data_IF_445621689342
#
_entry.id   IF_445621689342
#
_cell.length_a   1.000
_cell.length_b   1.000
_cell.length_c   1.000
_cell.angle_alpha   90.00
_cell.angle_beta   90.00
_cell.angle_gamma   90.00
#
_symmetry.space_group_name_H-M   'P 1'
#
loop_
_entity.id
_entity.type
_entity.pdbx_description
1 polymer ?
#
# COMPACT_ATOMS: atom_id res chain seq x y z
N UNK A 1 6.34 -22.77 -14.40
CA UNK A 1 5.80 -23.83 -13.86
C UNK A 1 4.41 -23.71 -13.11
N UNK A 2 3.49 -23.71 -13.28
CA UNK A 2 2.02 -23.17 -12.81
C UNK A 2 2.38 -24.24 -11.36
N UNK A 3 1.70 -23.39 -9.87
CA UNK A 3 1.63 -23.92 -9.02
C UNK A 3 0.57 -24.98 -8.70
N UNK A 4 0.63 -26.34 -8.19
CA UNK A 4 -0.32 -27.06 -7.86
C UNK A 4 -1.25 -26.61 -7.40
N UNK A 5 -3.18 -26.97 -7.03
CA UNK A 5 -4.06 -26.57 -6.00
C UNK A 5 -4.05 -26.70 -4.98
N UNK A 6 -2.91 -27.49 -4.61
CA UNK A 6 -2.36 -27.38 -3.20
C UNK A 6 -1.43 -26.59 -2.89
N UNK A 7 -0.68 -26.43 -3.47
CA UNK A 7 0.27 -25.15 -3.32
C UNK A 7 0.11 -23.56 -2.98
N UNK A 8 -0.89 -23.78 -3.79
CA UNK A 8 -1.52 -22.01 -3.63
C UNK A 8 -2.38 -22.52 -2.62
N UNK A 9 -3.53 -22.84 -2.08
CA UNK A 9 -3.84 -23.14 -0.98
C UNK A 9 -3.25 -22.87 0.24
N UNK A 10 -1.93 -23.66 -0.11
CA UNK A 10 -0.94 -23.68 1.53
C UNK A 10 -0.23 -22.54 1.48
N UNK A 11 0.31 -21.22 -0.02
CA UNK A 11 1.09 -20.55 0.41
C UNK A 11 -0.52 -18.87 0.80
N UNK A 12 -1.54 -19.66 0.22
CA UNK A 12 -2.86 -19.09 0.33
C UNK A 12 -3.08 -18.64 2.09
N UNK A 13 -3.10 -20.03 2.95
CA UNK A 13 -2.85 -20.24 4.65
C UNK A 13 -1.67 -19.50 5.54
N UNK A 14 -0.52 -19.83 4.32
CA UNK A 14 0.72 -19.10 5.26
C UNK A 14 0.18 -17.28 5.12
N UNK A 15 -0.01 -17.02 4.15
CA UNK A 15 -0.43 -15.25 3.78
C UNK A 15 -1.81 -14.87 4.98
N UNK A 16 -2.27 -15.55 5.20
CA UNK A 16 -3.63 -15.15 5.97
C UNK A 16 -3.08 -15.71 7.59
N UNK A 17 -2.13 -16.42 7.79
CA UNK A 17 -1.74 -16.57 9.01
C UNK A 17 -1.23 -15.38 9.44
N UNK A 18 -0.12 -14.80 8.60
CA UNK A 18 0.51 -13.77 8.72
C UNK A 18 0.01 -12.44 8.63
N UNK A 19 -0.98 -12.53 7.76
CA UNK A 19 -1.69 -11.25 7.97
C UNK A 19 -2.17 -11.28 9.61
N UNK A 20 -3.17 -12.56 9.88
CA UNK A 20 -3.66 -12.18 11.41
C UNK A 20 -2.48 -11.46 12.55
N UNK A 21 -1.67 -12.47 12.61
CA UNK A 21 -0.67 -12.23 13.74
C UNK A 21 0.13 -10.88 13.48
N UNK A 22 0.25 -10.56 12.46
CA UNK A 22 1.11 -9.03 12.14
C UNK A 22 0.05 -8.10 12.79
N UNK A 23 -1.29 -8.30 12.53
CA UNK A 23 -2.18 -7.03 12.55
C UNK A 23 -2.87 -7.18 14.15
N UNK A 24 -2.67 -8.49 15.08
CA UNK A 24 -3.06 -8.49 16.19
C UNK A 24 -1.77 -7.88 17.19
N UNK A 25 -0.41 -8.04 16.79
CA UNK A 25 1.07 -8.13 17.32
C UNK A 25 2.23 -7.10 17.28
N UNK A 26 1.76 -6.88 15.48
CA UNK A 26 2.42 -5.69 14.66
C UNK A 26 3.93 -7.16 13.95
N UNK A 27 4.54 -6.60 12.99
CA UNK A 27 5.86 -7.38 12.41
C UNK A 27 7.00 -7.80 13.19
N UNK A 28 7.53 -6.89 13.99
CA UNK A 28 8.69 -7.11 14.80
C UNK A 28 8.16 -8.44 15.85
N UNK A 29 7.42 -8.73 16.23
CA UNK A 29 6.65 -9.52 17.11
C UNK A 29 6.34 -10.55 17.05
N UNK A 30 6.06 -11.13 15.13
CA UNK A 30 5.58 -12.34 14.47
C UNK A 30 6.82 -13.22 14.20
N UNK A 31 7.44 -14.36 14.72
CA UNK A 31 7.82 -15.07 14.06
C UNK A 31 8.02 -16.20 13.16
N UNK A 32 8.82 -16.86 11.92
CA UNK A 32 8.15 -17.66 11.09
C UNK A 32 7.79 -18.77 11.84
N UNK A 33 7.90 -19.40 13.20
CA UNK A 33 7.54 -20.13 13.64
C UNK A 33 5.97 -19.80 14.07
N UNK A 34 5.32 -18.57 14.61
CA UNK A 34 4.53 -18.82 14.87
C UNK A 34 3.41 -18.66 13.42
N UNK A 35 3.79 -18.22 12.47
CA UNK A 35 3.13 -17.70 11.23
C UNK A 35 3.02 -19.49 10.59
N UNK A 36 3.47 -20.40 10.00
CA UNK A 36 3.51 -21.83 10.21
C UNK A 36 2.56 -22.68 11.40
N UNK A 37 2.79 -22.51 12.69
CA UNK A 37 1.70 -23.04 13.44
C UNK A 37 0.49 -22.70 13.44
N UNK A 38 -0.01 -21.15 12.68
CA UNK A 38 -1.03 -20.80 12.70
C UNK A 38 -1.60 -21.01 11.78
N UNK A 39 -0.85 -21.51 10.66
CA UNK A 39 -1.02 -21.92 8.96
C UNK A 39 -1.08 -23.43 9.04
N UNK A 40 -0.41 -24.02 10.53
CA UNK A 40 -1.12 -25.49 10.34
C UNK A 40 -0.04 -26.03 9.84
N UNK A 41 0.82 -25.75 9.30
CA UNK A 41 2.40 -26.54 8.03
C UNK A 41 3.68 -26.29 9.41
N UNK A 42 4.32 -27.26 8.47
CA UNK A 42 5.42 -27.62 8.66
C UNK A 42 6.97 -25.88 8.73
N UNK A 43 7.75 -25.83 9.35
CA UNK A 43 8.56 -24.59 9.06
C UNK A 43 9.60 -24.81 7.94
N UNK A 44 9.74 -26.06 7.30
CA UNK A 44 10.04 -26.28 6.25
C UNK A 44 9.54 -25.91 4.93
N UNK A 45 8.00 -25.91 4.91
CA UNK A 45 7.09 -25.40 3.96
C UNK A 45 6.90 -24.14 4.01
N UNK A 46 7.22 -23.47 5.17
CA UNK A 46 7.56 -21.77 4.76
C UNK A 46 8.89 -21.20 3.70
N UNK A 47 9.59 -21.94 3.88
CA UNK A 47 10.98 -21.66 2.85
C UNK A 47 10.84 -22.49 2.30
N UNK A 48 10.25 -23.55 1.38
CA UNK A 48 10.08 -23.60 0.02
C UNK A 48 9.26 -22.58 -0.66
N UNK A 49 8.31 -21.60 -0.25
CA UNK A 49 7.42 -20.79 -0.67
C UNK A 49 8.11 -19.18 -0.33
N UNK A 50 8.61 -18.49 0.56
CA UNK A 50 9.30 -17.40 1.05
C UNK A 50 10.77 -17.53 1.37
N UNK A 51 11.69 -16.61 1.05
CA UNK A 51 12.95 -17.03 1.60
C UNK A 51 13.60 -15.99 2.81
N UNK A 52 12.05 -15.53 3.26
CA UNK A 52 11.91 -14.59 4.56
C UNK A 52 11.24 -14.17 4.72
N UNK A 53 10.32 -13.75 6.15
CA UNK A 53 9.68 -13.30 6.57
C UNK A 53 9.03 -11.68 5.72
N UNK A 54 10.06 -11.07 5.36
CA UNK A 54 10.27 -9.86 4.69
C UNK A 54 9.49 -10.51 3.58
N UNK A 55 9.99 -11.31 2.46
CA UNK A 55 9.22 -11.79 1.52
C UNK A 55 7.86 -12.36 1.40
N UNK A 56 8.10 -13.02 2.88
CA UNK A 56 6.27 -13.31 2.89
C UNK A 56 5.54 -11.98 2.78
N UNK A 57 5.86 -11.15 3.96
CA UNK A 57 5.32 -9.45 3.85
C UNK A 57 5.23 -8.72 2.47
N UNK A 58 5.79 -8.60 1.84
CA UNK A 58 6.27 -8.33 0.22
C UNK A 58 4.74 -9.26 -0.36
N UNK A 59 4.77 -10.09 -0.87
CA UNK A 59 3.36 -10.96 -1.32
C UNK A 59 2.28 -10.76 -0.88
N UNK A 60 2.12 -10.49 0.82
CA UNK A 60 1.04 -10.14 1.33
C UNK A 60 0.52 -8.60 0.96
N UNK A 61 0.94 -7.65 0.93
CA UNK A 61 1.16 -6.00 0.65
C UNK A 61 0.81 -6.21 -0.67
N UNK A 62 1.45 -6.69 -2.05
CA UNK A 62 1.25 -7.02 -2.92
C UNK A 62 -0.56 -7.37 -2.88
N UNK A 63 -0.87 -8.51 -3.02
CA UNK A 63 -2.36 -9.01 -2.67
C UNK A 63 -2.78 -7.73 -2.26
N UNK A 64 -2.99 -7.23 -0.82
CA UNK A 64 -3.57 -6.23 -0.55
C UNK A 64 -3.88 -4.82 -1.54
N UNK A 65 -2.61 -4.48 -1.77
CA UNK A 65 -2.80 -3.41 -2.22
C UNK A 65 -3.67 -3.83 -3.97
N UNK A 66 -3.84 -4.50 -4.22
CA UNK A 66 -4.71 -4.91 -5.69
C UNK A 66 -6.25 -4.71 -5.36
N UNK A 67 -6.33 -5.66 -3.87
CA UNK A 67 -7.81 -5.66 -3.45
C UNK A 67 -8.43 -4.22 -3.07
N UNK A 68 -7.20 -3.76 -2.58
CA UNK A 68 -7.86 -2.47 -2.00
C UNK A 68 -7.96 -1.48 -3.49
N UNK A 69 -7.17 -1.22 -4.33
CA UNK A 69 -6.62 -0.41 -5.44
C UNK A 69 -8.27 -1.11 -6.42
N UNK A 70 -8.64 -2.06 -6.50
CA UNK A 70 -9.89 -2.76 -7.43
C UNK A 70 -11.41 -2.37 -6.44
N UNK A 71 -11.17 -2.19 -4.79
CA UNK A 71 -12.49 -1.83 -4.12
C UNK A 71 -12.57 0.05 -4.34
N UNK A 72 -11.05 0.56 -4.97
CA UNK A 72 -11.11 2.00 -4.53
C UNK A 72 -12.04 2.77 -5.87
N UNK A 73 -11.39 1.65 -6.97
CA UNK A 73 -12.18 2.22 -7.98
C UNK A 73 -13.56 1.87 -8.29
N UNK A 74 -14.38 0.86 -7.51
CA UNK A 74 -15.80 0.70 -7.77
C UNK A 74 -16.36 1.42 -6.47
N UNK A 75 -15.50 2.70 -5.74
CA UNK A 75 -16.18 3.52 -4.81
C UNK A 75 -17.23 4.42 -5.85
N UNK A 76 -18.16 4.73 -5.54
CA UNK A 76 -19.14 6.12 -6.25
C UNK A 76 -18.16 7.03 -5.32
N UNK A 77 -18.33 8.36 -6.62
CA UNK A 77 -18.15 9.66 -5.88
C UNK A 77 -16.96 10.39 -6.63
N UNK A 78 -16.71 10.95 -6.18
CA UNK A 78 -15.39 11.87 -6.56
C UNK A 78 -14.37 11.93 -6.24
N UNK A 79 -12.80 11.63 -7.19
CA UNK A 79 -11.79 11.52 -7.06
C UNK A 79 -11.24 11.40 -5.41
N UNK A 80 -11.11 12.75 -4.90
CA UNK A 80 -11.14 12.88 -4.04
C UNK A 80 -11.04 12.16 -2.59
N UNK A 81 -12.74 11.76 -2.39
CA UNK A 81 -12.75 10.82 -1.89
C UNK A 81 -12.25 9.44 -1.99
N UNK A 82 -11.92 8.85 -3.04
CA UNK A 82 -11.05 7.41 -3.64
C UNK A 82 -9.80 7.91 -3.29
N UNK A 83 -9.19 8.94 -3.39
CA UNK A 83 -8.11 8.94 -2.99
C UNK A 83 -7.32 8.94 -1.28
N UNK A 84 -8.32 9.82 -1.15
CA UNK A 84 -8.44 9.81 0.90
C UNK A 84 -8.61 8.58 1.38
N UNK A 85 -9.39 7.46 1.05
CA UNK A 85 -9.57 6.04 1.23
C UNK A 85 -8.39 5.19 0.75
N UNK A 86 -7.98 5.43 -0.39
CA UNK A 86 -6.65 4.67 -1.06
C UNK A 86 -5.55 4.59 0.11
N UNK A 87 -5.16 6.11 0.09
CA UNK A 87 -3.86 6.28 1.06
C UNK A 87 -4.25 6.51 2.36
N UNK A 88 -5.57 6.35 2.75
CA UNK A 88 -5.85 6.41 4.18
C UNK A 88 -5.57 4.98 4.91
N UNK A 89 -6.04 3.64 3.93
CA UNK A 89 -5.77 2.12 4.45
C UNK A 89 -4.75 2.37 3.97
N UNK A 90 -3.48 2.56 3.26
CA UNK A 90 -2.08 2.36 2.90
C UNK A 90 -1.27 2.49 3.95
N UNK A 91 -1.79 3.97 4.85
CA UNK A 91 -1.17 4.67 6.26
C UNK A 91 -1.12 3.49 7.29
N UNK A 92 -2.55 3.12 7.14
CA UNK A 92 -3.02 2.44 8.33
C UNK A 92 -2.13 1.29 8.20
N UNK A 93 -1.60 0.46 7.16
CA UNK A 93 -1.21 -0.78 6.94
C UNK A 93 -0.10 -0.70 7.08
N UNK A 94 0.57 0.64 6.91
CA UNK A 94 2.14 1.26 7.20
C UNK A 94 2.05 0.94 9.14
N UNK A 95 1.33 1.34 9.37
CA UNK A 95 1.29 1.54 10.60
C UNK A 95 1.26 0.31 11.37
N UNK A 96 1.01 -0.47 10.91
CA UNK A 96 0.09 -1.83 11.26
C UNK A 96 1.73 -3.18 11.53
N UNK A 97 2.09 -2.26 10.33
CA UNK A 97 3.49 -3.33 9.78
C UNK A 97 4.62 -2.95 10.53
N UNK A 98 4.83 -1.54 11.00
CA UNK A 98 5.45 -0.68 11.95
C UNK A 98 6.89 -0.31 11.28
N UNK A 99 7.33 0.95 11.79
CA UNK A 99 8.77 1.65 11.43
C UNK A 99 9.94 0.98 11.46
N UNK A 100 10.27 0.22 11.60
CA UNK A 100 11.37 -0.64 11.67
C UNK A 100 10.98 -1.23 9.46
N UNK A 101 10.02 -1.76 9.31
CA UNK A 101 9.78 -2.57 7.98
C UNK A 101 9.33 -1.48 6.85
N UNK A 102 8.85 -0.12 7.08
CA UNK A 102 8.78 0.94 6.68
C UNK A 102 10.12 1.43 5.97
N UNK A 103 10.73 1.47 7.04
CA UNK A 103 12.20 2.56 7.45
C UNK A 103 13.20 1.12 6.29
N UNK A 104 13.44 0.10 6.19
CA UNK A 104 13.99 -0.89 5.24
C UNK A 104 13.42 -0.85 4.11
N UNK A 105 12.12 -0.58 3.46
CA UNK A 105 11.28 -0.24 2.54
C UNK A 105 12.04 0.80 1.61
N UNK A 106 11.95 1.90 2.31
CA UNK A 106 12.31 3.33 1.99
C UNK A 106 14.19 3.30 1.58
N UNK A 107 15.03 2.67 2.50
CA UNK A 107 15.64 2.29 2.44
C UNK A 107 16.36 1.21 1.39
N UNK A 108 15.30 0.15 0.82
CA UNK A 108 16.01 -0.50 -0.73
C UNK A 108 15.37 0.17 -1.99
N UNK A 109 14.58 0.86 -1.79
CA UNK A 109 13.96 2.22 -2.73
C UNK A 109 15.12 3.01 -3.34
N UNK A 110 16.17 3.50 -2.04
CA UNK A 110 17.27 4.50 -2.93
C UNK A 110 17.91 3.55 -3.06
N UNK A 111 18.41 1.90 -2.87
CA UNK A 111 19.48 1.13 -3.21
C UNK A 111 19.96 1.36 -4.89
N UNK A 112 21.22 1.83 -4.96
CA UNK A 112 21.36 1.33 -6.50
C UNK A 112 21.37 0.09 -7.10
N UNK A 113 21.63 -1.21 -6.32
CA UNK A 113 21.57 -2.25 -6.60
C UNK A 113 20.20 -2.59 -7.25
N UNK A 114 19.03 -2.02 -6.33
CA UNK A 114 17.52 -2.25 -6.32
C UNK A 114 17.15 -1.53 -7.81
N UNK A 115 17.64 -0.87 -8.29
CA UNK A 115 16.90 0.20 -9.35
C UNK A 115 15.50 -0.12 -9.95
N UNK A 116 16.07 -1.53 -10.70
CA UNK A 116 15.05 -2.06 -11.83
C UNK A 116 13.28 -2.36 -10.58
N UNK A 117 13.52 -2.78 -9.41
CA UNK A 117 12.55 -3.62 -9.07
C UNK A 117 12.13 -2.25 -8.39
N UNK A 118 12.41 -0.88 -7.87
CA UNK A 118 11.97 -0.19 -7.40
C UNK A 118 11.13 0.70 -7.84
N UNK A 119 11.82 0.97 -9.51
CA UNK A 119 11.66 1.17 -10.44
C UNK A 119 9.79 0.56 -11.40
N UNK A 120 10.21 -0.14 -11.00
CA UNK A 120 8.82 -1.36 -11.06
C UNK A 120 7.52 -0.87 -10.26
N UNK A 121 8.10 -1.36 -8.97
CA UNK A 121 6.97 -1.10 -7.89
C UNK A 121 6.54 0.54 -7.92
N UNK A 122 7.42 1.82 -8.23
CA UNK A 122 7.25 2.72 -8.57
C UNK A 122 5.70 2.89 -9.62
N UNK A 123 6.17 2.93 -10.34
CA UNK A 123 5.65 2.77 -11.66
C UNK A 123 3.76 1.84 -11.52
N UNK A 124 4.11 0.88 -10.17
CA UNK A 124 2.66 0.04 -10.11
C UNK A 124 1.84 1.08 -9.38
N UNK A 125 2.65 1.81 -8.49
CA UNK A 125 2.02 2.46 -7.46
C UNK A 125 1.65 3.97 -8.14
N UNK A 126 2.57 4.58 -9.50
CA UNK A 126 1.47 5.97 -10.18
C UNK A 126 0.77 5.12 -11.23
N UNK A 127 0.83 4.29 -11.72
CA UNK A 127 -0.34 3.78 -12.66
C UNK A 127 -1.68 3.72 -11.85
N UNK A 128 -1.78 3.22 -10.61
CA UNK A 128 -2.75 3.36 -9.49
C UNK A 128 -3.60 4.85 -9.38
N UNK A 129 -2.38 5.35 -9.15
CA UNK A 129 -3.36 6.63 -8.93
C UNK A 129 -3.80 7.54 -10.04
N UNK A 130 -2.81 7.33 -11.11
CA UNK A 130 -2.87 8.19 -12.76
C UNK A 130 -4.63 7.37 -12.65
N UNK A 131 -5.05 5.98 -12.81
CA UNK A 131 -5.82 5.31 -13.07
C UNK A 131 -6.96 6.47 -12.02
N UNK A 132 -6.95 6.50 -10.89
CA UNK A 132 -8.11 6.98 -10.03
C UNK A 132 -8.34 8.47 -10.38
N UNK A 133 -7.53 9.14 -10.70
CA UNK A 133 -7.46 10.80 -11.65
C UNK A 133 -7.81 10.49 -12.88
N UNK A 134 -7.57 9.25 -13.78
CA UNK A 134 -8.49 9.45 -14.78
C UNK A 134 -9.45 9.21 -15.18
N UNK A 135 -10.01 7.97 -14.34
CA UNK A 135 -11.34 7.67 -13.74
C UNK A 135 -12.31 9.45 -13.69
N UNK A 136 -11.41 9.88 -12.60
CA UNK A 136 -12.51 11.38 -12.14
C UNK A 136 -12.70 12.50 -13.02
N UNK A 137 -11.63 12.31 -14.81
CA UNK A 137 -11.69 13.27 -15.16
C UNK A 137 -12.96 12.35 -16.70
N UNK A 138 -13.04 11.15 -16.68
CA UNK A 138 -13.76 10.35 -16.99
C UNK A 138 -15.06 10.53 -16.90
N UNK A 139 -15.08 10.76 -15.50
CA UNK A 139 -16.95 10.44 -14.84
C UNK A 139 -17.13 11.97 -14.80
N UNK A 140 -16.46 13.08 -15.16
CA UNK A 140 -17.11 14.54 -14.94
C UNK A 140 -16.50 15.17 -13.63
N UNK A 141 -15.78 14.69 -12.79
CA UNK A 141 -15.38 15.00 -11.53
C UNK A 141 -14.68 16.13 -11.81
N UNK A 142 -13.68 15.99 -12.75
CA UNK A 142 -12.53 16.78 -12.97
C UNK A 142 -12.43 16.94 -14.61
N UNK A 143 -11.70 18.49 -14.65
CA UNK A 143 -11.82 19.05 -15.71
C UNK A 143 -10.76 18.05 -17.00
N UNK A 144 -11.59 18.14 -18.26
CA UNK A 144 -10.39 17.88 -19.30
C UNK A 144 -8.82 18.34 -19.25
N UNK A 145 -8.52 19.65 -18.84
CA UNK A 145 -7.07 20.03 -18.70
C UNK A 145 -6.69 19.61 -17.44
N UNK A 146 -6.96 18.86 -16.31
CA UNK A 146 -6.41 18.17 -15.21
C UNK A 146 -4.83 17.76 -15.72
N UNK A 147 -4.07 17.98 -15.14
CA UNK A 147 -2.71 17.76 -15.79
C UNK A 147 -2.05 16.33 -14.51
N UNK A 148 -3.16 15.42 -14.70
CA UNK A 148 -3.21 13.95 -14.46
C UNK A 148 -1.49 13.48 -14.02
N UNK A 149 -0.60 13.47 -15.08
CA UNK A 149 0.65 13.07 -14.94
C UNK A 149 1.31 14.07 -13.87
N UNK A 150 0.97 15.27 -13.66
CA UNK A 150 1.79 15.87 -12.16
C UNK A 150 1.51 15.74 -10.97
N UNK A 151 -0.03 15.73 -10.82
CA UNK A 151 -0.88 15.26 -9.88
C UNK A 151 -0.58 14.33 -9.01
N UNK A 152 -0.51 12.92 -10.03
CA UNK A 152 0.15 12.03 -9.66
C UNK A 152 1.58 11.50 -8.93
N UNK A 153 2.47 11.97 -9.66
CA UNK A 153 3.77 12.58 -9.05
C UNK A 153 3.34 13.16 -7.84
N UNK A 154 2.82 14.33 -7.81
CA UNK A 154 2.55 15.09 -6.47
C UNK A 154 2.27 14.25 -5.41
N UNK A 155 1.11 13.24 -5.78
CA UNK A 155 0.48 12.69 -5.01
C UNK A 155 1.35 11.64 -3.94
N UNK A 156 2.23 10.82 -4.93
CA UNK A 156 2.89 10.52 -4.18
C UNK A 156 4.01 10.62 -3.41
N UNK A 157 4.23 12.18 -3.64
CA UNK A 157 5.58 12.57 -2.90
C UNK A 157 5.24 12.93 -1.77
N UNK A 158 4.30 13.56 -1.24
CA UNK A 158 3.30 13.94 -0.55
C UNK A 158 2.95 12.24 0.43
N UNK A 159 2.92 11.35 -0.31
CA UNK A 159 2.73 10.02 0.76
C UNK A 159 3.54 9.58 1.06
N UNK A 160 4.92 9.36 0.07
CA UNK A 160 5.98 9.49 0.86
C UNK A 160 6.81 10.12 1.81
N UNK A 161 6.36 11.39 1.58
CA UNK A 161 6.62 12.62 2.50
C UNK A 161 6.49 11.79 3.77
N UNK A 162 5.18 11.96 3.66
CA UNK A 162 4.75 11.39 5.22
C UNK A 162 5.22 10.40 5.65
N UNK A 163 4.96 9.24 4.85
CA UNK A 163 5.84 7.97 5.40
C UNK A 163 7.59 8.17 6.01
N UNK A 164 8.33 9.01 5.29
CA UNK A 164 9.64 9.35 5.67
C UNK A 164 9.46 9.84 6.67
N UNK A 165 8.68 11.00 6.89
CA UNK A 165 8.56 12.32 8.51
C UNK A 165 8.32 10.92 9.20
N UNK A 166 7.37 9.81 9.36
CA UNK A 166 7.09 9.16 10.27
C UNK A 166 8.20 8.01 10.58
N UNK A 167 8.66 8.12 9.57
CA UNK A 167 10.19 6.82 9.74
C UNK A 167 11.27 8.06 10.79
N UNK A 168 11.33 9.22 10.09
CA UNK A 168 12.73 9.60 11.14
C UNK A 168 12.16 10.12 12.22
N UNK A 169 11.04 9.79 12.71
CA UNK A 169 10.11 10.77 14.02
C UNK A 169 10.68 9.18 14.69
N UNK A 170 10.79 7.81 14.34
CA UNK A 170 10.85 7.10 15.31
C UNK A 170 9.25 6.11 15.09
N UNK A 171 8.29 6.54 14.49
CA UNK A 171 6.78 6.08 14.86
C UNK A 171 6.09 6.88 15.92
N UNK A 172 6.80 7.88 16.24
CA UNK A 172 6.09 8.40 17.80
C UNK A 172 4.96 8.85 17.42
N UNK A 173 4.19 8.96 16.27
CA UNK A 173 2.98 9.62 16.12
C UNK A 173 1.91 8.50 15.25
N UNK A 174 0.59 8.86 15.68
CA UNK A 174 -0.60 7.90 15.22
C UNK A 174 -0.60 8.60 13.62
N UNK A 175 0.15 8.14 12.75
CA UNK A 175 0.19 8.11 11.41
C UNK A 175 -1.13 8.38 10.73
N UNK A 176 -1.83 6.95 11.14
CA UNK A 176 -3.48 6.69 10.52
C UNK A 176 -4.56 7.61 10.71
N UNK A 177 -4.29 8.01 12.10
CA UNK A 177 -5.10 8.91 12.53
C UNK A 177 -5.08 10.44 12.23
N UNK A 178 -3.39 11.03 12.39
CA UNK A 178 -3.56 11.98 11.22
C UNK A 178 -3.86 12.19 9.57
N UNK A 179 -3.76 11.26 9.51
CA UNK A 179 -4.49 10.97 7.87
C UNK A 179 -5.74 11.06 7.47
N UNK A 180 -5.98 10.89 8.28
CA UNK A 180 -7.79 11.08 8.45
C UNK A 180 -8.02 12.88 8.38
N UNK A 181 -7.75 13.52 9.00
CA UNK A 181 -7.19 14.88 8.95
C UNK A 181 -6.96 15.32 8.08
N UNK A 182 -5.45 15.61 7.54
CA UNK A 182 -4.91 16.22 6.69
C UNK A 182 -5.07 15.54 5.11
N UNK A 183 -5.30 14.61 4.92
CA UNK A 183 -5.16 13.86 3.50
C UNK A 183 -6.46 14.48 2.62
N UNK A 184 -7.82 14.56 3.32
CA UNK A 184 -8.99 15.33 2.77
C UNK A 184 -8.62 16.66 2.43
N UNK A 185 -8.07 17.65 3.27
CA UNK A 185 -7.72 18.89 3.32
C UNK A 185 -6.59 19.08 1.89
N UNK A 186 -5.47 18.28 2.01
CA UNK A 186 -4.18 18.30 0.66
C UNK A 186 -5.32 17.84 -0.55
N UNK A 187 -6.02 16.63 -0.37
CA UNK A 187 -6.44 16.30 -1.72
C UNK A 187 -7.52 17.36 -2.29
N UNK A 188 -7.86 18.00 -1.73
CA UNK A 188 -9.25 19.27 -1.79
C UNK A 188 -8.27 20.38 -2.41
N UNK A 189 -7.07 20.71 -1.54
CA UNK A 189 -6.63 21.98 -1.86
C UNK A 189 -5.70 21.71 -3.62
N UNK A 190 -5.37 20.54 -3.73
CA UNK A 190 -4.41 19.93 -4.94
C UNK A 190 -5.44 20.06 -5.83
N UNK A 191 -6.96 19.82 -5.39
CA UNK A 191 -7.62 19.19 -6.80
C UNK A 191 -8.40 20.34 -7.04
N UNK A 192 -8.43 21.21 -6.01
CA UNK A 192 -9.85 22.05 -5.86
C UNK A 192 -10.00 23.12 -7.42
N UNK A 193 -8.65 23.57 -8.44
CA UNK A 193 -9.14 23.95 -9.23
C UNK A 193 -9.22 23.29 -10.62
N UNK A 194 -9.24 22.34 -10.40
CA UNK A 194 -9.80 21.31 -11.13
C UNK A 194 -11.21 20.64 -11.20
N UNK A 195 -11.96 20.92 -10.17
CA UNK A 195 -13.19 19.95 -10.18
C UNK A 195 -14.39 21.19 -11.09
N UNK A 196 -14.95 19.96 -11.60
CA UNK A 196 -16.19 20.80 -12.04
C UNK A 196 -17.80 20.63 -11.25
N UNK A 197 -18.47 21.68 -11.78
CA UNK A 197 -19.77 21.65 -11.00
C UNK A 197 -20.94 20.12 -10.68
N UNK A 198 -20.22 18.93 -10.77
CA UNK A 198 -20.67 17.61 -10.88
C UNK A 198 -20.38 17.37 -9.21
N UNK A 199 -21.91 17.15 -8.96
CA UNK A 199 -21.97 16.56 -7.31
C UNK A 199 -22.03 15.23 -7.48
#
# INVERSE_FOLDING_TARGET
MALTKKAIRMKASLLASARKLITERGFDRVSVEDITSGAGVAKGTFYHYFKSKEDLIRDLAFSQIQDLFAKTLKMDGPPEKKLAFYFGCLMKDAQIIGVNLVRQRLRAVCDPKQISDSTAHFLDGYNRLSSILMQGVEEGYLTKDTPVPLLTRLFMSHFNGALTTWCILGGNFDLSGEAKTYLPLDIMNTLGKYRTDKK
#
